data_IF_495685533271
#
_entry.id   IF_495685533271
#
_cell.length_a   1.000
_cell.length_b   1.000
_cell.length_c   1.000
_cell.angle_alpha   90.00
_cell.angle_beta   90.00
_cell.angle_gamma   90.00
#
_symmetry.space_group_name_H-M   'P 1'
#
loop_
_entity.id
_entity.type
_entity.pdbx_description
1 polymer ?
#
# COMPACT_ATOMS: atom_id res chain seq x y z
N UNK A 1 -15.22 5.64 11.47
CA UNK A 1 -15.66 4.95 10.30
C UNK A 1 -15.62 3.07 10.09
N UNK A 2 -15.46 2.49 11.12
CA UNK A 2 -15.12 0.99 10.50
C UNK A 2 -15.52 0.96 9.46
N UNK A 3 -15.09 0.51 8.66
CA UNK A 3 -15.69 0.03 6.83
C UNK A 3 -15.35 -1.34 6.96
N UNK A 4 -16.17 -1.87 6.42
CA UNK A 4 -16.27 -3.45 6.38
C UNK A 4 -15.95 -3.72 5.27
N UNK A 5 -15.05 -5.28 5.25
CA UNK A 5 -14.53 -5.93 3.26
C UNK A 5 -15.85 -5.54 2.81
N UNK A 6 -16.87 -5.99 2.95
CA UNK A 6 -18.14 -5.76 1.69
C UNK A 6 -18.58 -4.32 1.30
N UNK A 7 -18.00 -3.29 2.00
CA UNK A 7 -18.63 -1.76 2.01
C UNK A 7 -17.29 -1.57 1.10
N UNK A 8 -16.29 -1.62 1.60
CA UNK A 8 -14.41 -1.32 0.82
C UNK A 8 -15.12 -1.43 -0.84
N UNK A 9 -15.62 -2.64 -1.43
CA UNK A 9 -15.33 -3.11 -2.55
C UNK A 9 -16.78 -1.81 -3.57
N UNK A 10 -17.28 -1.83 -3.15
CA UNK A 10 -18.29 -0.76 -3.47
C UNK A 10 -17.72 0.72 -3.45
N UNK A 11 -16.86 0.91 -2.63
CA UNK A 11 -16.55 2.54 -2.05
C UNK A 11 -15.08 2.71 -3.66
N UNK A 12 -14.59 1.54 -3.64
CA UNK A 12 -12.92 1.54 -4.97
C UNK A 12 -13.80 1.40 -5.95
N UNK A 13 -15.11 1.38 -6.22
CA UNK A 13 -15.52 2.02 -7.73
C UNK A 13 -15.70 2.77 -8.05
N UNK A 14 -15.10 3.85 -6.84
CA UNK A 14 -14.92 4.93 -7.40
C UNK A 14 -13.92 5.75 -6.71
N UNK A 15 -12.90 4.81 -6.66
CA UNK A 15 -10.84 5.51 -6.01
C UNK A 15 -10.79 6.47 -6.64
N UNK A 16 -10.73 6.27 -7.86
CA UNK A 16 -10.45 7.78 -8.99
C UNK A 16 -10.68 8.66 -8.88
N UNK A 17 -11.61 8.97 -7.64
CA UNK A 17 -11.96 10.46 -6.85
C UNK A 17 -11.63 10.83 -5.56
N UNK A 18 -10.95 9.47 -5.25
CA UNK A 18 -10.63 9.50 -3.41
C UNK A 18 -8.86 10.32 -3.98
N UNK A 19 -8.92 11.15 -3.11
CA UNK A 19 -7.38 11.81 -2.40
C UNK A 19 -6.66 10.76 -1.39
N UNK A 20 -7.21 9.85 -0.35
CA UNK A 20 -6.96 9.45 0.64
C UNK A 20 -7.74 8.23 0.61
N UNK A 21 -7.09 7.15 1.00
CA UNK A 21 -7.24 5.49 1.08
C UNK A 21 -6.72 4.74 2.03
N UNK A 22 -7.02 4.83 3.44
CA UNK A 22 -6.68 4.26 4.92
C UNK A 22 -7.57 3.02 4.68
N UNK A 23 -6.81 1.65 4.82
CA UNK A 23 -7.47 0.24 5.10
C UNK A 23 -6.27 0.07 6.14
N UNK A 24 -6.70 0.09 7.45
CA UNK A 24 -6.45 -0.78 8.37
C UNK A 24 -7.32 -1.90 8.28
N UNK A 25 -6.75 -3.51 7.93
CA UNK A 25 -7.98 -4.65 8.31
C UNK A 25 -7.31 -5.41 9.28
N UNK A 26 -6.61 -5.32 10.14
CA UNK A 26 -6.23 -6.32 11.27
C UNK A 26 -7.33 -6.48 12.24
N UNK A 27 -8.64 -6.57 11.90
CA UNK A 27 -9.56 -7.40 12.70
C UNK A 27 -10.28 -7.83 11.61
N UNK A 28 -10.17 -7.56 10.26
CA UNK A 28 -11.31 -8.26 9.66
C UNK A 28 -11.15 -9.40 9.33
N UNK A 29 -12.36 -9.79 9.62
CA UNK A 29 -13.09 -11.33 9.53
C UNK A 29 -11.93 -12.19 7.98
N UNK A 30 -11.55 -13.61 8.31
CA UNK A 30 -10.47 -14.23 7.93
C UNK A 30 -11.68 -14.50 6.64
N UNK A 31 -10.90 -14.01 5.17
CA UNK A 31 -11.97 -14.41 4.05
C UNK A 31 -10.71 -14.99 3.29
N UNK A 32 -11.56 -16.20 2.17
CA UNK A 32 -10.49 -16.78 1.47
C UNK A 32 -9.80 -15.94 0.38
N UNK A 33 -10.29 -14.53 0.11
CA UNK A 33 -9.22 -13.76 -0.47
C UNK A 33 -8.57 -12.93 0.18
N UNK A 34 -7.76 -12.36 -0.40
CA UNK A 34 -6.70 -11.31 0.30
C UNK A 34 -7.40 -10.11 -0.46
N UNK A 35 -7.50 -9.22 0.82
CA UNK A 35 -7.60 -7.74 0.37
C UNK A 35 -7.62 -6.89 -0.57
N UNK A 36 -5.85 -7.02 -1.27
CA UNK A 36 -5.66 -6.08 -2.22
C UNK A 36 -5.84 -6.61 -3.84
N UNK A 37 -6.72 -7.79 -3.70
CA UNK A 37 -7.34 -8.01 -5.01
C UNK A 37 -9.04 -7.36 -5.64
N UNK A 38 -8.97 -6.30 -4.93
CA UNK A 38 -10.13 -5.40 -4.64
C UNK A 38 -9.60 -4.33 -5.13
N UNK A 39 -8.23 -4.13 -5.02
CA UNK A 39 -7.46 -2.43 -5.60
C UNK A 39 -7.33 -2.97 -7.18
N UNK A 40 -8.52 -2.66 -8.05
CA UNK A 40 -7.80 -3.36 -9.43
C UNK A 40 -8.26 -1.81 -10.20
N UNK A 41 -9.02 -0.86 -9.90
CA UNK A 41 -8.96 0.19 -10.90
C UNK A 41 -7.84 1.28 -10.76
N UNK A 42 -7.53 1.89 -11.99
CA UNK A 42 -6.28 2.62 -11.02
C UNK A 42 -7.09 4.29 -10.26
N UNK A 43 -5.96 4.62 -9.36
CA UNK A 43 -5.93 5.68 -8.32
C UNK A 43 -5.44 7.32 -8.98
N UNK A 44 -5.68 7.48 -9.91
CA UNK A 44 -4.91 8.59 -10.32
C UNK A 44 -5.17 9.71 -9.44
N UNK A 45 -5.81 10.42 -8.53
CA UNK A 45 -6.14 11.38 -7.76
C UNK A 45 -5.42 11.02 -6.14
N UNK A 46 -4.90 9.98 -6.18
CA UNK A 46 -4.79 9.49 -4.91
C UNK A 46 -3.60 10.11 -4.49
N UNK A 47 -3.27 10.33 -3.10
CA UNK A 47 -2.14 11.64 -2.89
C UNK A 47 -1.60 10.96 -1.58
N UNK A 48 -2.35 9.91 -0.69
CA UNK A 48 -2.40 9.06 0.64
C UNK A 48 -2.72 7.21 0.95
N UNK A 49 -2.04 6.82 0.56
CA UNK A 49 -2.45 5.54 0.87
C UNK A 49 -1.71 4.89 1.85
N UNK A 50 -2.84 4.57 2.56
CA UNK A 50 -2.24 3.29 4.00
C UNK A 50 -2.98 1.70 3.80
N UNK A 51 -2.41 1.16 3.86
CA UNK A 51 -2.14 -0.55 3.65
C UNK A 51 -1.51 -1.29 4.94
N UNK A 52 -3.10 -1.70 5.51
CA UNK A 52 -2.47 -2.40 7.07
C UNK A 52 -3.71 -3.59 7.45
N UNK A 53 -2.81 -4.53 7.54
CA UNK A 53 -3.45 -6.03 7.74
C UNK A 53 -2.86 -6.49 9.22
N UNK A 54 -3.53 -8.05 9.25
CA UNK A 54 -2.69 -8.67 10.27
C UNK A 54 -1.55 -9.68 9.14
N UNK A 55 -1.18 -9.28 8.48
CA UNK A 55 -0.42 -9.87 7.71
C UNK A 55 -0.60 -11.28 6.64
N UNK A 56 -1.78 -11.74 7.14
CA UNK A 56 -2.42 -12.98 6.75
C UNK A 56 -2.29 -13.58 5.06
N UNK A 57 -2.79 -12.38 4.72
CA UNK A 57 -2.87 -12.05 3.36
C UNK A 57 -1.57 -11.89 2.17
N UNK A 58 -0.53 -11.39 2.97
CA UNK A 58 0.80 -11.37 2.79
C UNK A 58 1.22 -12.52 2.46
N UNK A 59 2.15 -12.98 1.01
CA UNK A 59 2.73 -13.81 0.44
C UNK A 59 3.89 -13.46 0.32
N UNK A 60 5.02 -13.69 0.83
CA UNK A 60 6.54 -13.90 1.19
C UNK A 60 6.76 -12.35 1.25
N UNK A 61 6.36 -11.42 2.04
CA UNK A 61 6.59 -10.12 1.73
C UNK A 61 5.74 -9.23 0.96
N UNK A 62 5.21 -9.68 -0.44
CA UNK A 62 5.26 -9.33 -1.59
C UNK A 62 4.48 -8.57 -1.23
N UNK A 63 4.15 -6.87 -1.86
CA UNK A 63 2.67 -6.05 -2.01
C UNK A 63 2.43 -6.79 -3.41
N UNK A 64 0.96 -7.37 -4.06
CA UNK A 64 0.77 -7.55 -5.24
C UNK A 64 0.34 -6.31 -5.59
N UNK A 65 0.47 -6.41 -7.16
CA UNK A 65 -0.19 -5.65 -8.17
C UNK A 65 -1.12 -4.58 -8.06
N UNK A 66 -1.60 -3.26 -7.44
CA UNK A 66 -2.72 -2.63 -6.49
C UNK A 66 -2.92 -1.14 -7.55
N UNK A 67 -3.96 -1.14 -7.70
CA UNK A 67 -4.73 0.38 -8.37
C UNK A 67 -3.99 0.03 -9.70
N UNK A 68 -4.13 -1.03 -10.68
CA UNK A 68 -3.04 -1.19 -12.15
C UNK A 68 -1.86 -0.86 -12.27
N UNK A 69 -1.15 -0.65 -11.15
CA UNK A 69 0.22 0.07 -10.76
C UNK A 69 -0.07 2.04 -11.10
N UNK A 70 -1.26 2.20 -11.06
CA UNK A 70 -0.95 3.58 -11.61
C UNK A 70 -1.87 4.52 -10.52
N UNK A 71 -0.90 4.84 -10.03
CA UNK A 71 -0.96 6.37 -8.89
C UNK A 71 -0.49 7.60 -8.85
N UNK A 72 -0.05 8.26 -10.30
CA UNK A 72 0.52 8.95 -10.34
C UNK A 72 1.10 10.41 -9.08
N UNK A 73 -0.26 10.75 -8.41
CA UNK A 73 -0.39 11.48 -7.19
C UNK A 73 0.25 10.99 -5.88
N UNK A 74 0.56 9.81 -5.52
CA UNK A 74 0.59 9.39 -4.29
C UNK A 74 2.04 10.01 -3.83
N UNK A 75 1.51 10.80 -2.86
CA UNK A 75 3.20 10.99 -2.10
C UNK A 75 2.89 10.73 -0.43
N UNK A 76 1.92 9.72 0.12
CA UNK A 76 2.09 9.76 1.47
C UNK A 76 1.66 8.20 1.22
N UNK A 77 2.77 7.19 1.84
CA UNK A 77 2.51 5.44 1.77
C UNK A 77 3.04 5.02 3.44
N UNK A 78 1.67 4.53 3.68
CA UNK A 78 1.66 3.61 4.77
C UNK A 78 2.11 1.82 4.29
N UNK A 79 2.80 0.89 4.17
CA UNK A 79 2.75 -0.23 4.82
C UNK A 79 3.22 -1.03 5.78
N UNK A 80 2.38 -2.12 6.50
CA UNK A 80 2.52 -2.98 7.27
C UNK A 80 2.85 -4.50 6.83
N UNK A 81 3.84 -5.09 7.23
CA UNK A 81 3.91 -6.10 7.07
C UNK A 81 4.98 -6.21 5.22
N UNK A 82 4.78 -5.35 4.59
CA UNK A 82 5.47 -5.82 3.21
C UNK A 82 6.89 -5.62 3.58
N UNK A 83 8.16 -6.23 2.65
CA UNK A 83 9.17 -6.48 2.59
C UNK A 83 9.78 -6.32 1.16
N UNK A 84 8.85 -6.39 -0.29
CA UNK A 84 9.24 -6.81 -1.32
C UNK A 84 8.33 -5.59 -1.93
N UNK A 85 8.55 -4.79 -2.50
CA UNK A 85 8.19 -3.53 -3.22
C UNK A 85 8.31 -3.59 -4.77
N UNK A 86 7.29 -2.82 -5.75
CA UNK A 86 7.26 -2.85 -7.10
C UNK A 86 7.83 -1.33 -7.09
N UNK A 87 9.25 -1.57 -7.75
CA UNK A 87 10.17 -0.19 -8.17
C UNK A 87 9.66 0.60 -8.97
N UNK A 88 8.49 0.16 -9.79
CA UNK A 88 7.89 0.97 -10.76
C UNK A 88 6.51 1.59 -10.48
N UNK A 89 6.17 1.56 -9.67
CA UNK A 89 4.73 2.39 -8.63
C UNK A 89 5.03 3.48 -7.91
N UNK A 90 5.85 3.57 -6.92
CA UNK A 90 5.86 4.57 -5.96
C UNK A 90 7.16 5.46 -6.15
N UNK A 91 6.49 7.02 -6.74
CA UNK A 91 7.75 7.74 -7.42
C UNK A 91 7.21 8.99 -6.39
N UNK A 92 8.38 10.00 -6.13
CA UNK A 92 8.06 11.38 -5.70
C UNK A 92 7.12 11.20 -4.84
N UNK A 93 7.43 10.09 -3.56
CA UNK A 93 6.77 9.96 -2.33
C UNK A 93 7.31 11.70 -1.42
N UNK A 94 6.43 12.23 -0.80
CA UNK A 94 7.29 13.15 0.08
C UNK A 94 7.16 12.05 1.93
N UNK A 95 6.64 11.29 1.96
CA UNK A 95 6.27 10.22 3.28
C UNK A 95 6.37 8.86 3.21
N UNK A 96 7.11 8.27 3.38
CA UNK A 96 7.33 6.80 4.28
C UNK A 96 7.10 6.34 5.02
N UNK A 97 6.09 5.26 5.88
CA UNK A 97 5.91 4.43 6.60
C UNK A 97 6.03 3.17 6.55
N UNK A 98 6.81 2.58 7.02
CA UNK A 98 6.95 0.40 6.72
C UNK A 98 6.57 0.16 8.38
N UNK A 99 5.97 -0.77 8.48
CA UNK A 99 6.16 -1.23 9.91
C UNK A 99 5.88 -2.72 9.74
N UNK A 100 6.31 -3.67 10.65
CA UNK A 100 5.89 -5.19 11.20
C UNK A 100 6.68 -5.75 10.00
N UNK A 101 7.83 -5.74 9.37
CA UNK A 101 8.95 -6.68 8.53
C UNK A 101 9.31 -7.77 8.07
N UNK A 102 8.49 -8.79 9.20
CA UNK A 102 8.73 -9.72 9.57
C UNK A 102 9.10 -10.85 8.30
N UNK A 103 8.45 -10.65 7.89
CA UNK A 103 8.22 -12.22 6.28
C UNK A 103 9.47 -12.04 5.89
N UNK A 104 10.32 -11.34 5.69
CA UNK A 104 11.51 -11.33 4.57
C UNK A 104 12.08 -9.90 4.61
N UNK A 105 12.88 -10.15 5.68
CA UNK A 105 13.76 -8.61 5.70
C UNK A 105 14.59 -7.97 4.43
N UNK A 106 14.50 -6.85 3.80
CA UNK A 106 14.88 -6.17 2.79
C UNK A 106 16.23 -6.29 3.02
N UNK A 107 16.79 -6.33 2.01
CA UNK A 107 18.24 -6.22 1.77
C UNK A 107 18.44 -4.07 1.70
N UNK A 108 19.61 -4.08 2.25
CA UNK A 108 19.63 -2.82 2.46
C UNK A 108 19.73 -1.74 1.10
N UNK A 109 20.61 -2.83 0.42
CA UNK A 109 20.27 -2.22 -1.30
C UNK A 109 19.01 -2.16 -2.04
N UNK A 110 17.97 -3.28 -1.68
CA UNK A 110 16.86 -2.96 -2.30
C UNK A 110 15.86 -2.22 -1.49
N UNK A 111 15.83 -1.86 -0.24
CA UNK A 111 15.42 -0.44 0.21
C UNK A 111 16.17 0.93 0.00
N UNK A 112 17.62 1.06 -0.60
CA UNK A 112 17.67 2.04 -1.33
C UNK A 112 17.41 2.45 -2.57
N UNK A 113 17.13 1.50 -3.47
CA UNK A 113 16.97 1.17 -4.32
C UNK A 113 15.32 1.68 -4.61
N UNK A 114 14.90 1.29 -3.45
CA UNK A 114 12.82 1.79 -3.90
C UNK A 114 13.03 3.71 -3.14
N UNK A 115 14.15 3.33 -2.41
CA UNK A 115 14.10 4.86 -2.02
C UNK A 115 14.80 5.86 -3.13
N UNK A 116 15.28 5.79 -3.72
CA UNK A 116 16.11 6.53 -5.04
C UNK A 116 14.84 7.16 -6.05
N UNK A 117 13.64 6.16 -5.89
CA UNK A 117 12.55 6.77 -6.47
C UNK A 117 11.75 8.02 -6.28
N UNK A 118 11.92 8.30 -4.83
CA UNK A 118 11.63 9.34 -4.18
C UNK A 118 12.85 10.67 -3.69
N UNK A 119 13.09 11.16 -4.34
CA UNK A 119 14.35 12.43 -4.27
C UNK A 119 13.63 13.17 -3.05
N UNK A 120 11.95 13.78 -3.26
CA UNK A 120 11.52 14.77 -2.53
C UNK A 120 11.33 13.72 -1.22
N UNK A 121 11.91 12.96 -0.53
CA UNK A 121 11.59 12.16 0.55
C UNK A 121 11.02 12.90 2.22
N UNK A 122 10.75 13.30 2.41
CA UNK A 122 10.85 14.43 3.56
C UNK A 122 10.71 13.42 5.01
N UNK A 123 10.37 12.61 5.03
CA UNK A 123 9.50 11.76 6.67
C UNK A 123 9.77 10.19 5.96
N UNK A 124 10.84 9.71 6.84
CA UNK A 124 10.55 8.03 6.63
C UNK A 124 10.67 7.91 8.64
N UNK A 125 9.60 6.72 8.16
CA UNK A 125 9.38 6.07 9.62
C UNK A 125 9.31 4.28 9.07
N UNK A 126 10.44 3.68 10.26
CA UNK A 126 10.41 2.42 9.80
C UNK A 126 10.18 1.59 11.12
#
# INVERSE_FOLDING_TARGET
MKIRRKSLGVLLKHVARFKELHVIADLWEDSSTPIYNLFVDPAPTLVSLTLRTDGKDVTNGSLPPVFAGDMPSLKELTLEHFTVWPTTYFHNLTSLSLSDQAFNRPTTLSFLDFLQNSPVLEILAL
#
